data_IF_038932414161
#
_entry.id   IF_038932414161
#
_cell.length_a   1.000
_cell.length_b   1.000
_cell.length_c   1.000
_cell.angle_alpha   90.00
_cell.angle_beta   90.00
_cell.angle_gamma   90.00
#
_symmetry.space_group_name_H-M   'P 1'
#
loop_
_entity.id
_entity.type
_entity.pdbx_description
1 polymer ?
#
# COMPACT_ATOMS: atom_id res chain seq x y z
N UNK A 1 -29.62 15.11 -9.45
CA UNK A 1 -28.01 15.24 -9.66
C UNK A 1 -27.88 13.87 -9.56
N UNK A 2 -27.30 12.80 -10.52
CA UNK A 2 -26.55 12.17 -10.38
C UNK A 2 -25.33 11.75 -10.34
N UNK A 3 -24.29 11.38 -9.07
CA UNK A 3 -23.27 11.29 -8.83
C UNK A 3 -22.74 9.30 -9.54
N UNK A 4 -22.24 9.42 -11.10
CA UNK A 4 -21.86 8.26 -12.01
C UNK A 4 -20.93 7.52 -10.44
N UNK A 5 -20.99 6.37 -10.03
CA UNK A 5 -19.97 5.42 -9.89
C UNK A 5 -19.20 4.47 -10.86
N UNK A 6 -17.98 5.15 -10.75
CA UNK A 6 -16.37 4.92 -11.66
C UNK A 6 -17.10 2.68 -11.86
N UNK A 7 -17.00 2.06 -13.17
CA UNK A 7 -17.21 0.80 -12.98
C UNK A 7 -15.71 0.45 -12.96
N UNK A 8 -15.33 -0.72 -11.90
CA UNK A 8 -14.00 -0.88 -11.76
C UNK A 8 -13.47 -1.90 -12.92
N UNK A 9 -14.17 -2.38 -13.62
CA UNK A 9 -14.20 -2.97 -14.73
C UNK A 9 -13.03 -2.29 -15.22
N UNK A 10 -13.15 -1.20 -15.75
CA UNK A 10 -11.92 -0.67 -16.70
C UNK A 10 -10.39 -0.30 -16.19
N UNK A 11 -10.29 -0.57 -14.80
CA UNK A 11 -8.83 -0.62 -14.42
C UNK A 11 -8.11 -2.14 -14.80
N UNK A 12 -9.17 -2.64 -15.11
CA UNK A 12 -8.47 -4.39 -15.09
C UNK A 12 -8.18 -4.93 -16.48
N UNK A 13 -8.18 -4.41 -17.55
CA UNK A 13 -7.81 -4.88 -19.19
C UNK A 13 -6.78 -4.87 -19.54
N UNK A 14 -5.80 -4.29 -19.33
CA UNK A 14 -4.53 -3.94 -19.25
C UNK A 14 -2.81 -4.54 -19.20
N UNK A 15 -3.29 -5.81 -17.98
CA UNK A 15 -2.08 -6.34 -17.38
C UNK A 15 -2.39 -8.16 -17.22
N UNK A 16 -2.91 -8.15 -18.58
CA UNK A 16 -3.44 -9.57 -18.97
C UNK A 16 -2.09 -10.16 -19.94
N UNK A 17 -0.65 -10.28 -20.33
CA UNK A 17 -0.31 -11.13 -21.39
C UNK A 17 1.44 -11.06 -20.63
N UNK A 18 1.96 -12.37 -20.52
CA UNK A 18 3.08 -12.26 -20.27
C UNK A 18 4.02 -12.12 -19.45
N UNK A 19 5.12 -12.98 -18.56
CA UNK A 19 4.94 -14.48 -18.62
C UNK A 19 6.14 -14.41 -17.34
N UNK A 20 6.33 -15.10 -16.79
CA UNK A 20 7.11 -15.86 -15.53
C UNK A 20 7.91 -15.40 -14.63
N UNK A 21 7.50 -15.66 -13.71
CA UNK A 21 8.71 -16.10 -12.12
C UNK A 21 10.05 -15.15 -12.22
N UNK A 22 10.33 -14.56 -11.35
CA UNK A 22 11.30 -13.90 -10.67
C UNK A 22 10.83 -12.90 -9.13
N UNK A 23 10.31 -13.60 -8.03
CA UNK A 23 10.61 -12.64 -6.85
C UNK A 23 12.18 -12.01 -6.90
N UNK A 24 11.97 -10.70 -7.80
CA UNK A 24 12.97 -10.01 -7.55
C UNK A 24 13.22 -8.63 -6.76
N UNK A 25 12.67 -9.43 -5.60
CA UNK A 25 14.00 -8.25 -4.56
C UNK A 25 14.66 -6.68 -4.91
N UNK A 26 13.95 -6.11 -5.64
CA UNK A 26 14.92 -4.75 -5.90
C UNK A 26 14.94 -3.80 -5.21
N UNK A 27 15.40 -3.94 -3.91
CA UNK A 27 16.01 -2.55 -2.99
C UNK A 27 16.89 -1.77 -3.64
N UNK A 28 16.35 -0.44 -4.33
CA UNK A 28 17.83 0.83 -4.34
C UNK A 28 18.04 1.40 -2.91
N UNK A 29 19.17 1.33 -2.55
CA UNK A 29 19.48 1.74 -1.19
C UNK A 29 20.42 3.08 -1.56
N UNK A 30 19.96 4.11 -0.89
CA UNK A 30 20.83 5.15 -0.65
C UNK A 30 21.16 5.25 0.78
N UNK A 31 22.21 5.91 1.39
CA UNK A 31 22.99 6.08 2.18
C UNK A 31 21.95 5.81 3.90
N UNK A 32 20.53 6.10 3.40
CA UNK A 32 19.49 6.34 5.03
C UNK A 32 18.44 6.26 4.59
N UNK A 33 17.82 5.88 3.23
CA UNK A 33 16.89 5.44 2.57
C UNK A 33 16.86 4.09 1.59
N UNK A 34 15.65 3.30 2.07
CA UNK A 34 15.35 2.26 0.85
C UNK A 34 14.26 2.26 0.10
N UNK A 35 14.09 2.17 -1.36
CA UNK A 35 12.85 2.22 -2.29
C UNK A 35 12.79 0.66 -2.52
N UNK A 36 11.78 0.00 -1.75
CA UNK A 36 11.63 -1.32 -2.12
C UNK A 36 10.30 -1.31 -3.06
N UNK A 37 10.57 -1.81 -4.31
CA UNK A 37 9.31 -2.50 -5.50
C UNK A 37 8.64 -3.27 -4.20
N UNK A 38 7.24 -2.76 -4.06
CA UNK A 38 6.43 -3.83 -3.68
C UNK A 38 5.87 -5.02 -4.74
N UNK A 39 6.12 -5.80 -4.55
CA UNK A 39 5.97 -7.23 -5.59
C UNK A 39 4.59 -7.49 -5.92
N UNK A 40 3.98 -8.42 -6.58
CA UNK A 40 2.92 -8.19 -7.30
C UNK A 40 1.64 -9.16 -6.48
N UNK A 41 2.81 -9.32 -5.02
CA UNK A 41 2.24 -10.29 -3.93
C UNK A 41 1.02 -9.55 -3.20
N UNK A 42 1.63 -8.32 -3.10
CA UNK A 42 0.97 -7.03 -2.46
C UNK A 42 -0.09 -6.50 -2.82
N UNK A 43 0.04 -6.58 -4.36
CA UNK A 43 -1.58 -5.81 -5.17
C UNK A 43 -3.11 -6.95 -5.19
N UNK A 44 -2.30 -8.24 -4.52
CA UNK A 44 -3.04 -9.50 -4.66
C UNK A 44 -3.74 -9.13 -3.38
N UNK A 45 -2.89 -9.26 -2.45
CA UNK A 45 -3.33 -9.10 -0.51
C UNK A 45 -3.90 -7.58 -0.24
N UNK A 46 -3.49 -6.55 -1.29
CA UNK A 46 -4.02 -4.96 -1.18
C UNK A 46 -5.95 -4.99 -1.59
N UNK A 47 -6.37 -6.19 -2.35
CA UNK A 47 -7.35 -6.23 -2.55
C UNK A 47 -9.00 -6.45 -1.39
N UNK A 48 -8.71 -7.38 -0.78
CA UNK A 48 -9.43 -7.46 0.75
C UNK A 48 -8.87 -6.16 1.19
N UNK A 49 -8.25 -5.89 1.58
CA UNK A 49 -8.00 -4.52 2.69
C UNK A 49 -8.54 -3.31 1.84
N UNK A 50 -8.66 -2.73 0.54
CA UNK A 50 -9.15 -1.86 -0.32
C UNK A 50 -10.20 -2.13 0.06
N UNK A 51 -11.43 -3.47 0.05
CA UNK A 51 -12.46 -3.60 0.21
C UNK A 51 -13.37 -3.50 1.48
N UNK A 52 -12.03 -3.74 2.88
CA UNK A 52 -12.60 -3.45 3.91
C UNK A 52 -12.39 -2.32 4.74
N UNK A 53 -11.65 -1.59 4.15
CA UNK A 53 -11.55 -0.12 4.70
C UNK A 53 -11.59 0.81 3.36
N UNK A 54 -12.98 1.93 3.88
CA UNK A 54 -13.32 2.46 2.64
C UNK A 54 -12.81 3.74 2.48
N UNK A 55 -12.09 4.19 3.44
CA UNK A 55 -11.01 5.49 3.80
C UNK A 55 -9.91 5.11 2.97
N UNK A 56 -9.19 3.92 2.57
CA UNK A 56 -7.85 3.34 2.07
C UNK A 56 -8.54 3.75 0.32
N UNK A 57 -7.76 4.84 -0.01
CA UNK A 57 -7.26 4.33 -1.55
C UNK A 57 -6.90 3.02 -1.86
N UNK A 58 -6.74 2.20 -2.60
CA UNK A 58 -6.35 0.98 -3.68
C UNK A 58 -4.31 1.08 -3.14
N UNK A 59 -3.88 2.22 -3.50
CA UNK A 59 -2.42 2.60 -3.43
C UNK A 59 -2.00 2.44 -2.08
N UNK A 60 -3.21 3.24 -0.73
CA UNK A 60 -2.48 2.86 0.58
C UNK A 60 -3.01 1.00 1.41
N UNK A 61 -4.26 0.69 0.48
CA UNK A 61 -4.35 -0.70 0.88
C UNK A 61 -2.96 -1.69 0.59
N UNK A 62 -2.27 -0.66 -0.62
CA UNK A 62 -1.08 -2.06 -1.22
C UNK A 62 0.27 -1.63 -0.16
N UNK A 63 -0.19 -0.06 0.15
CA UNK A 63 1.34 0.19 1.47
C UNK A 63 1.09 -0.98 2.84
N UNK A 64 -0.80 -0.97 3.35
CA UNK A 64 -0.59 -1.48 4.22
C UNK A 64 -0.52 -3.19 3.91
N UNK A 65 -0.90 -3.62 3.24
CA UNK A 65 -0.14 -5.11 2.66
C UNK A 65 1.07 -5.46 2.52
N UNK A 66 1.81 -4.01 2.58
CA UNK A 66 3.38 -4.37 2.63
C UNK A 66 3.69 -4.70 4.04
N UNK A 67 3.08 -3.58 4.50
CA UNK A 67 3.63 -3.62 5.84
C UNK A 67 3.17 -4.47 6.58
N UNK A 68 2.30 -5.34 6.53
CA UNK A 68 1.41 -6.18 6.86
C UNK A 68 2.26 -7.53 6.63
N UNK A 69 3.12 -7.50 5.08
CA UNK A 69 4.50 -8.73 5.25
C UNK A 69 5.39 -8.75 5.83
N UNK A 70 5.82 -7.51 6.03
CA UNK A 70 6.94 -7.03 6.52
C UNK A 70 7.40 -6.62 8.38
N UNK A 71 5.89 -6.92 8.91
CA UNK A 71 5.78 -6.80 10.23
C UNK A 71 6.20 -5.00 10.49
N UNK A 72 5.43 -4.45 9.61
CA UNK A 72 6.25 -3.07 10.19
C UNK A 72 4.84 -2.49 10.78
N UNK A 73 5.03 -1.56 11.88
CA UNK A 73 4.22 -0.88 12.63
C UNK A 73 3.38 0.17 12.52
N UNK A 74 4.72 1.36 11.85
CA UNK A 74 4.76 2.48 12.32
C UNK A 74 5.20 3.31 10.60
N UNK A 75 4.23 4.41 10.05
CA UNK A 75 4.45 5.06 8.74
C UNK A 75 4.04 6.18 9.30
N UNK A 76 5.09 7.18 8.79
CA UNK A 76 4.90 8.32 8.47
C UNK A 76 4.00 8.64 7.30
N UNK A 77 3.15 9.72 7.61
CA UNK A 77 2.30 10.33 6.44
C UNK A 77 1.51 11.32 7.21
N UNK A 78 0.92 11.66 6.37
CA UNK A 78 -0.19 13.23 6.57
C UNK A 78 -1.27 12.60 6.08
N UNK A 79 -1.48 11.27 5.69
CA UNK A 79 -2.95 11.25 4.91
C UNK A 79 -3.54 10.38 6.08
N UNK A 80 -4.48 10.34 7.07
CA UNK A 80 -5.27 10.17 8.21
C UNK A 80 -6.27 9.19 7.56
N UNK A 81 -6.24 8.47 6.82
CA UNK A 81 -6.99 7.33 6.18
C UNK A 81 -6.58 6.11 6.73
N UNK A 82 -4.74 6.12 6.86
CA UNK A 82 -4.44 5.05 7.75
C UNK A 82 -4.27 4.90 8.98
N UNK A 83 -4.91 5.99 9.78
CA UNK A 83 -5.84 5.75 11.16
C UNK A 83 -6.81 4.33 11.18
N UNK A 84 -7.30 4.16 9.98
CA UNK A 84 -8.42 2.93 10.00
C UNK A 84 -7.67 1.53 9.94
N UNK A 85 -6.24 1.27 10.05
CA UNK A 85 -5.57 0.40 10.15
C UNK A 85 -5.38 -0.38 11.51
N UNK A 86 -5.66 -1.37 11.82
CA UNK A 86 -5.36 -1.67 13.62
C UNK A 86 -4.13 -2.66 13.47
N UNK A 87 -3.15 -1.63 14.50
CA UNK A 87 -1.79 -2.41 14.22
C UNK A 87 -0.64 -1.27 13.55
N UNK A 88 -1.14 -0.38 13.06
CA UNK A 88 -0.40 0.51 12.14
C UNK A 88 -0.65 1.76 12.94
N UNK A 89 0.46 2.54 12.96
CA UNK A 89 0.76 4.01 14.10
C UNK A 89 1.34 4.53 13.13
N UNK A 90 0.37 5.86 12.45
CA UNK A 90 0.79 6.63 11.83
C UNK A 90 1.89 7.77 12.68
N UNK A 91 2.29 8.55 12.06
CA UNK A 91 3.66 9.09 12.79
C UNK A 91 3.10 10.33 11.78
N UNK A 92 2.90 11.64 12.19
CA UNK A 92 2.89 13.18 11.36
C UNK A 92 2.72 14.17 11.99
N UNK A 93 4.05 14.13 12.99
CA UNK A 93 4.64 14.95 13.48
C UNK A 93 6.09 14.77 13.06
N UNK A 94 7.05 15.90 12.93
CA UNK A 94 8.46 15.85 13.12
C UNK A 94 9.46 15.34 14.23
N UNK A 95 8.48 14.95 15.11
CA UNK A 95 8.60 14.50 16.54
C UNK A 95 9.32 12.94 16.01
N UNK A 96 10.24 12.91 16.57
CA UNK A 96 10.91 11.30 16.84
C UNK A 96 9.88 10.56 18.04
N UNK A 97 9.76 9.66 17.53
CA UNK A 97 8.56 8.94 19.19
C UNK A 97 9.53 8.25 19.82
N UNK A 98 10.98 8.15 19.79
CA UNK A 98 11.91 7.77 20.63
C UNK A 98 12.82 8.08 21.22
N UNK A 99 12.32 9.83 21.42
CA UNK A 99 13.42 10.78 21.74
C UNK A 99 12.92 11.06 23.19
#
# INVERSE_FOLDING_TARGET
MSCRRGNIESYWRETRTRHRERDARSAHRGRSLCIDHAPKTDFNAAQPLFRRYLELSFVDSTIAAYMEREGIEYLYSFDDDFDALDGVTRLDTPDNPFD
#
